data_IF_913919305744
#
_entry.id   IF_913919305744
#
_cell.length_a   1.000
_cell.length_b   1.000
_cell.length_c   1.000
_cell.angle_alpha   90.00
_cell.angle_beta   90.00
_cell.angle_gamma   90.00
#
_symmetry.space_group_name_H-M   'P 1'
#
loop_
_entity.id
_entity.type
_entity.pdbx_description
1 polymer ?
#
# COMPACT_ATOMS: atom_id res chain seq x y z
N UNK A 1 -2.24 7.44 16.83
CA UNK A 1 -0.64 8.16 17.14
C UNK A 1 0.26 7.87 16.43
N UNK A 2 1.25 8.46 16.22
CA UNK A 2 2.22 8.30 15.27
C UNK A 2 3.81 8.24 16.30
N UNK A 3 4.33 6.93 15.17
CA UNK A 3 5.84 6.49 15.90
C UNK A 3 6.77 6.70 14.87
N UNK A 4 8.10 6.79 14.95
CA UNK A 4 9.01 6.73 13.84
C UNK A 4 9.78 5.69 14.38
N UNK A 5 10.16 4.86 13.84
CA UNK A 5 11.42 3.37 13.80
C UNK A 5 12.52 3.71 13.55
N UNK A 6 13.18 4.14 14.40
CA UNK A 6 14.87 4.84 13.71
C UNK A 6 15.38 3.38 13.21
N UNK A 7 15.68 3.51 11.73
CA UNK A 7 16.68 2.75 11.08
C UNK A 7 18.40 4.02 11.15
N UNK A 8 19.14 2.46 10.59
CA UNK A 8 20.51 3.25 10.29
C UNK A 8 20.47 4.73 9.20
N UNK A 9 19.90 4.54 7.89
CA UNK A 9 19.53 5.56 6.99
C UNK A 9 18.25 5.69 6.87
N UNK A 10 17.19 5.14 7.69
CA UNK A 10 15.83 5.42 7.52
C UNK A 10 14.91 5.26 8.23
N UNK A 11 13.36 6.00 8.36
CA UNK A 11 12.90 5.57 9.53
C UNK A 11 11.55 4.98 9.07
N UNK A 12 11.04 4.15 9.72
CA UNK A 12 9.68 3.97 9.39
C UNK A 12 8.73 4.70 10.54
N UNK A 13 7.82 5.48 9.57
CA UNK A 13 7.22 6.57 9.94
C UNK A 13 5.39 6.16 9.94
N UNK A 14 5.24 5.37 11.10
CA UNK A 14 4.22 4.49 11.49
C UNK A 14 2.82 5.20 11.65
N UNK A 15 1.81 5.18 11.25
CA UNK A 15 0.58 6.23 11.48
C UNK A 15 -0.18 5.38 11.85
N UNK A 16 -0.94 5.51 13.00
CA UNK A 16 -2.10 4.82 13.18
C UNK A 16 -3.47 5.30 13.00
N UNK A 17 -3.88 4.76 11.83
CA UNK A 17 -5.63 5.33 11.35
C UNK A 17 -6.44 4.37 12.39
N UNK A 18 -7.05 4.95 14.00
CA UNK A 18 -8.30 4.52 14.73
C UNK A 18 -9.13 4.99 14.42
N UNK A 19 -9.67 4.26 14.01
CA UNK A 19 -11.30 4.76 13.84
C UNK A 19 -12.65 3.76 14.25
N UNK A 20 -13.69 3.76 14.82
CA UNK A 20 -14.29 3.35 15.28
C UNK A 20 -14.97 2.93 14.11
N UNK A 21 -15.27 1.48 13.99
CA UNK A 21 -15.63 0.58 12.62
C UNK A 21 -17.22 0.36 13.01
N UNK A 22 -17.52 0.36 13.99
CA UNK A 22 -19.18 0.16 14.06
C UNK A 22 -19.81 1.72 13.49
N UNK A 23 -19.28 2.59 13.24
CA UNK A 23 -20.10 3.35 12.54
C UNK A 23 -19.56 3.67 10.99
N UNK A 24 -20.46 3.29 10.44
CA UNK A 24 -20.00 3.49 8.73
C UNK A 24 -19.69 4.71 7.96
N UNK A 25 -20.52 6.04 8.69
CA UNK A 25 -19.68 7.18 8.11
C UNK A 25 -18.26 7.11 8.72
N UNK A 26 -17.88 7.20 9.57
CA UNK A 26 -16.52 7.15 9.79
C UNK A 26 -15.41 6.18 9.68
N UNK A 27 -16.06 4.68 9.07
CA UNK A 27 -15.57 4.08 8.18
C UNK A 27 -15.43 4.66 7.14
N UNK A 28 -15.58 5.14 6.11
CA UNK A 28 -16.17 5.78 5.08
C UNK A 28 -15.08 6.97 5.34
N UNK A 29 -15.13 7.47 6.19
CA UNK A 29 -14.17 8.78 6.04
C UNK A 29 -12.45 8.62 6.40
N UNK A 30 -12.32 7.24 6.97
CA UNK A 30 -11.11 6.60 7.65
C UNK A 30 -10.40 6.13 6.30
N UNK A 31 -11.54 5.31 5.55
CA UNK A 31 -10.48 5.00 4.59
C UNK A 31 -10.51 6.31 3.24
N UNK A 32 -11.24 7.59 3.38
CA UNK A 32 -11.14 8.35 2.56
C UNK A 32 -9.41 8.98 2.92
N UNK A 33 -9.73 9.42 4.11
CA UNK A 33 -8.16 9.58 4.70
C UNK A 33 -6.89 9.18 4.07
N UNK A 34 -7.50 7.56 4.73
CA UNK A 34 -5.60 6.49 4.11
C UNK A 34 -5.91 7.12 2.79
N UNK A 35 -6.46 7.18 1.77
CA UNK A 35 -6.71 7.24 0.50
C UNK A 35 -6.15 8.48 0.20
N UNK A 36 -5.82 10.25 1.02
CA UNK A 36 -5.61 10.84 0.82
C UNK A 36 -4.10 11.09 1.32
N UNK A 37 -4.09 10.44 2.39
CA UNK A 37 -2.25 10.08 2.99
C UNK A 37 -1.67 9.75 1.70
N UNK A 38 -2.26 8.52 1.54
CA UNK A 38 -1.19 7.37 -0.05
C UNK A 38 -0.88 8.39 -0.83
N UNK A 39 -1.71 9.25 -1.24
CA UNK A 39 -1.41 10.48 -2.06
C UNK A 39 -0.45 11.51 -2.25
N UNK A 40 -1.10 12.04 -1.14
CA UNK A 40 -0.01 13.43 -1.24
C UNK A 40 1.47 12.81 -0.20
N UNK A 41 1.21 12.04 0.17
CA UNK A 41 3.07 11.66 0.68
C UNK A 41 3.87 10.93 -0.72
N UNK A 42 3.00 10.15 -1.33
CA UNK A 42 3.39 9.89 -2.94
C UNK A 42 4.13 10.95 -3.65
N UNK A 43 3.17 12.47 -3.48
CA UNK A 43 3.31 13.56 -4.27
C UNK A 43 4.76 14.20 -3.90
N UNK A 44 4.52 13.97 -2.66
CA UNK A 44 5.92 14.30 -2.13
C UNK A 44 7.47 13.73 -2.32
N UNK A 45 6.88 12.36 -2.74
CA UNK A 45 7.96 11.46 -2.81
C UNK A 45 8.38 10.46 -2.46
N UNK A 46 7.37 10.37 -0.98
CA UNK A 46 7.75 9.17 0.20
C UNK A 46 6.83 7.77 -0.17
N UNK A 47 7.98 6.60 -0.49
CA UNK A 47 7.32 5.50 -0.30
C UNK A 47 6.36 4.51 0.75
N UNK A 48 5.51 3.76 0.70
CA UNK A 48 5.04 3.10 1.73
C UNK A 48 5.56 1.71 1.91
N UNK A 49 6.30 1.81 2.75
CA UNK A 49 6.90 0.23 3.23
C UNK A 49 5.93 -1.44 3.14
N UNK A 50 4.89 -0.92 3.54
CA UNK A 50 3.70 -1.95 4.20
C UNK A 50 2.26 -1.28 3.96
N UNK A 51 1.58 -1.95 3.59
CA UNK A 51 -0.41 -1.82 3.40
C UNK A 51 -0.78 -2.91 3.42
N UNK A 52 -2.33 -2.67 4.19
CA UNK A 52 -3.31 -3.36 4.11
C UNK A 52 -4.05 -3.43 3.24
N UNK A 53 -4.68 -5.02 2.97
CA UNK A 53 -4.66 -5.25 1.17
C UNK A 53 -6.13 -4.66 0.88
N UNK A 54 -6.34 -3.62 0.96
CA UNK A 54 -7.68 -3.01 0.51
C UNK A 54 -6.76 -1.63 -0.58
N UNK A 55 -5.71 -1.31 0.21
CA UNK A 55 -4.96 -0.17 -0.69
C UNK A 55 -3.41 -1.23 -1.40
N UNK A 56 -3.22 -2.56 -1.13
CA UNK A 56 -2.17 -2.77 -2.06
C UNK A 56 -2.22 -2.45 -3.61
N UNK A 57 -3.51 -2.40 -4.49
CA UNK A 57 -3.02 -1.91 -5.49
C UNK A 57 -2.74 -0.29 -5.63
N UNK A 58 -3.66 0.92 -5.04
CA UNK A 58 -2.98 1.83 -5.43
C UNK A 58 -1.71 2.34 -4.43
N UNK A 59 -1.13 1.34 -3.42
CA UNK A 59 0.60 1.56 -2.93
C UNK A 59 0.91 1.11 -4.06
N UNK A 60 1.28 0.00 -5.06
CA UNK A 60 2.01 -0.98 -6.21
C UNK A 60 1.89 0.54 -6.90
N UNK A 61 0.94 1.35 -7.38
CA UNK A 61 0.74 2.36 -8.30
C UNK A 61 1.93 3.20 -8.55
N UNK A 62 2.20 3.59 -7.13
CA UNK A 62 3.16 4.74 -6.43
C UNK A 62 4.89 4.40 -7.20
N UNK A 63 4.86 3.26 -7.01
CA UNK A 63 6.24 3.16 -7.38
C UNK A 63 6.44 2.62 -8.77
N UNK A 64 5.52 2.98 -10.03
CA UNK A 64 5.59 3.13 -11.04
C UNK A 64 5.45 1.91 -12.40
N UNK A 65 5.11 2.25 -13.43
CA UNK A 65 5.03 1.32 -14.02
C UNK A 65 5.69 -0.13 -14.65
N UNK A 66 7.46 0.57 -14.57
CA UNK A 66 8.01 -0.46 -14.90
C UNK A 66 8.36 -1.72 -13.69
N UNK A 67 8.75 -1.44 -12.91
CA UNK A 67 8.33 -2.54 -11.71
C UNK A 67 7.13 -3.09 -11.48
N UNK A 68 6.08 -2.30 -11.52
CA UNK A 68 4.65 -3.63 -12.41
C UNK A 68 4.90 -4.39 -13.43
N UNK A 69 5.79 -4.38 -14.39
CA UNK A 69 5.75 -4.78 -15.54
C UNK A 69 6.67 -6.11 -14.80
N UNK A 70 8.00 -5.50 -14.56
CA UNK A 70 8.81 -6.82 -14.33
C UNK A 70 8.49 -8.02 -13.36
N UNK A 71 7.55 -7.43 -12.16
CA UNK A 71 6.78 -8.10 -11.59
C UNK A 71 5.39 -9.16 -12.06
N UNK A 72 4.93 -8.76 -13.03
CA UNK A 72 4.25 -9.13 -13.50
C UNK A 72 4.50 -10.38 -14.90
N UNK A 73 5.48 -10.19 -15.17
CA UNK A 73 6.08 -10.74 -15.75
C UNK A 73 7.15 -11.83 -15.34
N UNK A 74 7.51 -11.91 -13.88
CA UNK A 74 8.25 -12.84 -13.33
C UNK A 74 7.27 -14.00 -12.69
N UNK A 75 5.89 -13.28 -11.95
CA UNK A 75 4.50 -13.86 -12.11
C UNK A 75 4.21 -14.67 -13.02
N UNK A 76 4.09 -14.38 -14.54
CA UNK A 76 3.02 -14.92 -15.33
C UNK A 76 4.76 -16.36 -15.58
N UNK A 77 6.12 -16.49 -15.51
CA UNK A 77 6.58 -17.37 -15.13
C UNK A 77 6.61 -18.41 -14.28
N UNK A 78 6.66 -17.99 -13.08
CA UNK A 78 6.63 -18.88 -11.87
C UNK A 78 5.09 -19.54 -11.41
N UNK A 79 3.95 -18.78 -11.97
CA UNK A 79 2.12 -18.82 -11.69
C UNK A 79 1.22 -18.75 -12.68
N UNK A 80 1.80 -19.42 -13.54
CA UNK A 80 0.90 -19.56 -14.86
C UNK A 80 -0.54 -19.99 -14.67
N UNK A 81 -1.05 -20.16 -13.58
CA UNK A 81 -2.69 -20.22 -13.43
C UNK A 81 -2.77 -19.20 -12.41
N UNK A 82 -1.78 -18.42 -11.93
CA UNK A 82 -2.36 -17.03 -11.32
C UNK A 82 -3.28 -17.84 -9.89
N UNK A 83 -3.02 -18.98 -9.60
CA UNK A 83 -3.24 -19.89 -7.99
C UNK A 83 -2.72 -18.96 -6.74
N UNK A 84 -1.23 -18.58 -7.05
CA UNK A 84 -0.56 -17.85 -5.51
C UNK A 84 -1.33 -16.50 -5.45
N UNK A 85 -1.72 -16.46 -4.45
CA UNK A 85 -2.43 -15.12 -4.34
C UNK A 85 -2.81 -13.86 -4.72
N UNK A 86 -3.52 -14.14 -5.88
CA UNK A 86 -3.42 -13.45 -6.89
C UNK A 86 -3.75 -11.51 -5.96
N UNK A 87 -3.47 -10.42 -6.82
CA UNK A 87 -3.86 -8.96 -6.29
C UNK A 87 -2.50 -8.88 -5.17
N UNK A 88 -2.32 -9.85 -4.55
CA UNK A 88 -1.07 -9.37 -3.32
C UNK A 88 0.25 -8.68 -3.73
N UNK A 89 0.09 -7.37 -2.92
CA UNK A 89 0.83 -6.37 -3.66
C UNK A 89 0.67 -5.67 -5.04
N UNK A 90 -0.51 -5.94 -5.59
CA UNK A 90 -1.04 -5.36 -6.69
C UNK A 90 -0.51 -6.32 -8.14
N UNK A 91 0.11 -7.42 -7.66
CA UNK A 91 0.43 -8.47 -8.66
C UNK A 91 -0.54 -9.14 -9.06
N UNK A 92 -0.79 -9.45 -10.53
CA UNK A 92 -1.84 -10.55 -11.09
C UNK A 92 -1.23 -11.39 -11.79
#
# INVERSE_FOLDING_TARGET
>A
SGEFIVGMRDMHHIVDVLYDRTDPAVVKAAYQCFDELLTEFSNEGYGTYRVNTAFMDKVAHTYGPVQRHVHKTLKKALDPNGILAPGKSGIR
#
